data_IF_815178636632
#
_entry.id   IF_815178636632
#
_cell.length_a   1.000
_cell.length_b   1.000
_cell.length_c   1.000
_cell.angle_alpha   90.00
_cell.angle_beta   90.00
_cell.angle_gamma   90.00
#
_symmetry.space_group_name_H-M   'P 1'
#
loop_
_entity.id
_entity.type
_entity.pdbx_description
1 polymer ?
#
# COMPACT_ATOMS: atom_id res chain seq x y z
N UNK A 1 16.07 14.46 -16.75
CA UNK A 1 14.65 13.86 -15.89
C UNK A 1 13.59 14.79 -16.34
N UNK A 2 12.73 14.02 -16.21
CA UNK A 2 11.45 14.24 -17.42
C UNK A 2 10.31 13.88 -16.12
N UNK A 3 8.52 15.00 -16.01
CA UNK A 3 7.71 14.90 -15.25
C UNK A 3 7.41 13.32 -15.11
N UNK A 4 7.48 12.56 -16.77
CA UNK A 4 6.82 10.49 -16.16
C UNK A 4 7.75 9.75 -15.30
N UNK A 5 9.87 10.65 -15.67
CA UNK A 5 9.84 9.69 -14.76
C UNK A 5 10.10 10.11 -13.59
N UNK A 6 9.77 11.06 -12.66
CA UNK A 6 9.61 11.11 -11.36
C UNK A 6 8.10 10.67 -11.16
N UNK A 7 7.02 11.02 -11.95
CA UNK A 7 5.86 10.29 -11.30
C UNK A 7 6.45 8.40 -10.80
N UNK A 8 7.06 7.95 -12.01
CA UNK A 8 7.76 6.30 -11.91
C UNK A 8 7.99 6.63 -10.58
N UNK A 9 9.66 7.01 -10.45
CA UNK A 9 9.61 7.14 -9.09
C UNK A 9 9.45 7.45 -7.87
N UNK A 10 8.22 8.60 -7.96
CA UNK A 10 7.44 8.32 -7.08
C UNK A 10 6.32 7.17 -6.75
N UNK A 11 6.23 6.41 -8.10
CA UNK A 11 5.50 5.37 -7.84
C UNK A 11 6.01 3.91 -6.91
N UNK A 12 7.03 3.69 -7.30
CA UNK A 12 8.27 2.96 -6.52
C UNK A 12 8.10 3.29 -5.37
N UNK A 13 8.97 4.97 -5.08
CA UNK A 13 9.27 4.97 -3.67
C UNK A 13 7.44 4.97 -2.86
N UNK A 14 5.97 5.28 -3.28
CA UNK A 14 5.25 4.65 -2.32
C UNK A 14 5.09 3.15 -2.45
N UNK A 15 5.33 2.31 -3.08
CA UNK A 15 4.83 0.85 -2.98
C UNK A 15 6.24 0.24 -2.20
N UNK A 16 7.41 1.17 -2.14
CA UNK A 16 8.44 0.59 -1.05
C UNK A 16 7.91 1.05 0.75
N UNK A 17 7.45 2.48 0.78
CA UNK A 17 7.10 2.70 1.93
C UNK A 17 5.89 1.91 2.45
N UNK A 18 4.84 1.44 1.93
CA UNK A 18 3.72 0.98 2.39
C UNK A 18 4.01 -0.64 2.64
N UNK A 19 4.53 -1.33 2.14
CA UNK A 19 5.09 -2.62 2.18
C UNK A 19 6.63 -2.62 2.54
N UNK A 20 7.65 -1.79 3.41
CA UNK A 20 9.05 -1.57 3.94
C UNK A 20 9.72 -2.60 2.95
N UNK A 21 9.80 -2.55 1.63
CA UNK A 21 10.97 -3.59 0.77
C UNK A 21 11.26 -2.44 0.01
N UNK A 22 12.32 -2.81 -0.08
CA UNK A 22 13.84 -1.91 -1.34
C UNK A 22 13.31 -1.98 -1.87
N UNK A 23 12.77 -1.35 -3.65
CA UNK A 23 13.15 -1.78 -4.76
C UNK A 23 14.67 -2.60 -5.02
N UNK A 24 15.98 -2.18 -3.81
CA UNK A 24 17.15 -3.00 -4.55
C UNK A 24 17.46 -4.28 -3.29
N UNK A 25 16.29 -4.52 -2.76
CA UNK A 25 16.66 -5.91 -2.12
C UNK A 25 16.79 -7.21 -2.99
N UNK A 26 17.94 -7.74 -2.19
CA UNK A 26 18.24 -8.92 -2.95
C UNK A 26 17.03 -10.27 -3.29
N UNK A 27 16.11 -9.93 -3.01
CA UNK A 27 14.77 -10.77 -3.25
C UNK A 27 14.00 -10.58 -4.55
N UNK A 28 14.36 -9.05 -5.09
CA UNK A 28 14.33 -8.67 -6.98
C UNK A 28 15.75 -8.37 -7.42
N UNK A 29 15.56 -9.23 -8.41
CA UNK A 29 16.67 -9.38 -9.54
C UNK A 29 15.90 -9.55 -10.86
N UNK A 30 16.64 -9.03 -11.84
CA UNK A 30 16.45 -9.01 -13.17
C UNK A 30 14.96 -8.23 -13.32
N UNK A 31 14.09 -9.44 -14.04
CA UNK A 31 12.60 -8.89 -14.18
C UNK A 31 11.98 -8.78 -13.20
N UNK A 32 12.16 -9.46 -12.34
CA UNK A 32 11.39 -9.50 -11.18
C UNK A 32 11.88 -8.44 -9.71
N UNK A 33 10.88 -7.48 -9.67
CA UNK A 33 10.82 -5.56 -9.29
C UNK A 33 9.97 -6.16 -7.86
N UNK A 34 10.11 -5.44 -7.30
CA UNK A 34 9.33 -4.67 -6.49
C UNK A 34 7.67 -4.64 -6.57
N UNK A 35 8.04 -3.89 -7.68
CA UNK A 35 6.14 -3.50 -8.44
C UNK A 35 5.38 -5.05 -8.89
N UNK A 36 6.69 -5.99 -9.53
CA UNK A 36 5.50 -7.28 -9.44
C UNK A 36 5.58 -8.20 -8.64
N UNK A 37 5.76 -8.35 -7.88
CA UNK A 37 5.37 -8.81 -6.51
C UNK A 37 4.45 -8.26 -5.93
N UNK A 38 4.14 -6.90 -5.95
CA UNK A 38 3.18 -5.93 -5.34
C UNK A 38 1.81 -6.42 -6.33
N UNK A 39 2.15 -6.18 -7.54
CA UNK A 39 0.86 -7.01 -8.34
C UNK A 39 0.59 -8.61 -8.19
N UNK A 40 1.48 -9.09 -8.06
CA UNK A 40 1.15 -10.68 -7.85
C UNK A 40 0.09 -10.87 -6.60
N UNK A 41 0.90 -10.14 -5.82
CA UNK A 41 -0.04 -10.09 -4.41
C UNK A 41 -1.31 -9.48 -4.33
N UNK A 42 -1.58 -8.37 -5.30
CA UNK A 42 -2.80 -7.57 -5.39
C UNK A 42 -3.73 -8.44 -5.78
N UNK A 43 -3.23 -9.66 -6.25
CA UNK A 43 -4.20 -10.63 -7.20
C UNK A 43 -4.37 -11.79 -6.22
N UNK A 44 -3.92 -11.56 -4.82
CA UNK A 44 -4.21 -12.70 -4.20
C UNK A 44 -5.18 -12.31 -2.57
N UNK A 45 -4.14 -11.42 -2.16
CA UNK A 45 -4.53 -11.00 -0.84
C UNK A 45 -3.31 -9.58 -0.74
N UNK A 46 -3.83 -8.29 -0.41
CA UNK A 46 -3.13 -7.21 -0.19
C UNK A 46 -2.80 -7.04 0.60
N UNK A 47 -3.27 -7.92 1.84
CA UNK A 47 -2.73 -7.77 3.40
C UNK A 47 -1.31 -8.75 3.35
N UNK A 48 -0.86 -9.51 2.31
CA UNK A 48 0.44 -10.07 2.49
C UNK A 48 1.68 -9.41 2.55
N UNK A 49 1.48 -8.23 1.37
CA UNK A 49 2.23 -7.17 1.04
C UNK A 49 2.62 -6.01 1.98
N UNK A 50 1.45 -5.66 2.23
CA UNK A 50 1.28 -4.64 3.40
C UNK A 50 2.27 -5.02 4.63
N UNK A 51 2.84 -4.16 5.09
CA UNK A 51 3.69 -4.08 6.41
C UNK A 51 2.80 -4.27 7.42
N UNK A 52 2.77 -5.32 8.28
CA UNK A 52 2.40 -5.94 9.23
C UNK A 52 1.80 -4.89 10.40
N UNK A 53 2.86 -3.93 10.77
CA UNK A 53 2.84 -3.02 12.18
C UNK A 53 1.55 -1.73 11.35
N UNK A 54 1.57 -1.56 9.80
CA UNK A 54 0.09 -0.76 9.72
C UNK A 54 -0.91 -1.05 10.00
N UNK A 55 -1.02 -3.28 10.12
CA UNK A 55 -2.26 -3.50 10.16
C UNK A 55 -2.46 -3.86 11.25
N UNK A 56 -1.38 -4.12 12.64
CA UNK A 56 -1.68 -4.24 13.82
C UNK A 56 -2.26 -2.49 14.75
N UNK A 57 -1.31 -1.40 14.32
CA UNK A 57 -1.88 -0.04 15.30
C UNK A 57 -3.41 0.01 15.34
N UNK A 58 -4.31 -0.79 14.68
CA UNK A 58 -5.27 -0.72 14.95
C UNK A 58 -6.21 -2.02 15.88
N UNK A 59 -5.11 -2.76 16.53
CA UNK A 59 -5.47 -3.44 17.62
C UNK A 59 -4.78 -3.16 18.65
N UNK A 60 -3.84 -2.31 18.97
CA UNK A 60 -3.44 -1.54 20.61
C UNK A 60 -4.47 -0.68 20.95
N UNK A 61 -5.85 -0.53 20.88
CA UNK A 61 -6.23 -0.18 22.34
C UNK A 61 -6.49 -1.06 23.31
N UNK A 62 -6.06 -0.45 24.71
CA UNK A 62 -6.25 -0.95 25.93
C UNK A 62 -5.21 -2.03 26.04
N UNK A 63 -3.87 -2.11 26.61
CA UNK A 63 -3.39 -2.96 28.03
C UNK A 63 -3.68 -1.53 29.20
N UNK A 64 -5.24 -1.60 29.49
CA UNK A 64 -4.81 -1.30 30.83
C UNK A 64 -6.19 -2.53 31.33
N UNK A 65 -5.30 -3.24 32.57
CA UNK A 65 -6.76 -4.00 33.28
C UNK A 65 -7.89 -3.43 33.58
N UNK A 66 -8.49 -4.42 33.47
CA UNK A 66 -9.95 -4.80 34.40
C UNK A 66 -11.06 -5.32 33.86
N UNK A 67 -11.71 -6.81 33.75
CA UNK A 67 -12.48 -7.57 33.44
C UNK A 67 -13.71 -7.07 32.97
N UNK A 68 -14.15 -7.13 31.49
CA UNK A 68 -15.63 -6.93 31.20
C UNK A 68 -15.91 -7.82 30.09
N UNK A 69 -16.55 -8.79 30.62
CA UNK A 69 -17.00 -9.60 29.68
C UNK A 69 -18.06 -9.40 28.70
N UNK A 70 -17.78 -8.16 27.82
CA UNK A 70 -18.97 -7.35 27.01
C UNK A 70 -18.24 -6.93 25.50
N UNK A 71 -17.34 -7.34 24.86
CA UNK A 71 -16.51 -6.64 23.80
C UNK A 71 -16.50 -7.52 22.68
N UNK A 72 -16.90 -8.46 22.15
CA UNK A 72 -16.88 -9.34 20.76
C UNK A 72 -17.28 -8.79 19.63
N UNK A 73 -18.38 -7.66 19.48
CA UNK A 73 -18.92 -6.80 18.11
C UNK A 73 -18.70 -5.55 17.78
N UNK A 74 -17.55 -5.29 18.05
CA UNK A 74 -16.63 -3.69 17.20
C UNK A 74 -15.55 -4.13 16.13
N UNK A 75 -15.27 -5.55 15.75
CA UNK A 75 -14.19 -5.39 15.16
C UNK A 75 -14.24 -5.26 13.68
N UNK A 76 -15.72 -5.19 13.41
CA UNK A 76 -16.08 -5.07 11.54
C UNK A 76 -15.90 -4.50 10.74
N UNK A 77 -15.93 -3.30 10.77
CA UNK A 77 -15.96 -1.88 10.11
C UNK A 77 -14.41 -0.90 9.65
N UNK A 78 -13.81 -1.15 11.02
CA UNK A 78 -12.03 -0.46 11.32
C UNK A 78 -11.16 -1.16 10.02
N UNK A 79 -10.91 -2.74 10.11
CA UNK A 79 -10.15 -3.21 9.02
C UNK A 79 -10.36 -3.61 7.75
N UNK A 80 -11.59 -3.07 7.76
CA UNK A 80 -12.47 -3.06 5.76
C UNK A 80 -12.45 -2.36 5.41
N UNK A 81 -12.28 -0.68 6.03
CA UNK A 81 -12.20 0.27 5.31
C UNK A 81 -10.14 0.86 5.45
N UNK A 82 -9.72 0.33 6.18
CA UNK A 82 -8.07 0.08 6.24
C UNK A 82 -7.50 -0.78 4.76
N UNK A 83 -8.17 -1.99 5.10
CA UNK A 83 -7.91 -2.65 3.49
C UNK A 83 -8.59 -1.87 2.10
N UNK A 84 -9.43 -1.22 2.37
CA UNK A 84 -9.94 -0.24 1.16
C UNK A 84 -8.84 0.76 1.02
N UNK A 85 -8.80 1.64 2.22
CA UNK A 85 -7.25 2.63 2.22
C UNK A 85 -6.13 2.24 1.12
N UNK A 86 -5.83 1.32 2.05
CA UNK A 86 -4.53 0.29 1.47
C UNK A 86 -4.54 -0.01 -0.14
N UNK A 87 -5.84 -0.55 -0.75
CA UNK A 87 -6.00 -1.19 -2.29
C UNK A 87 -6.10 0.24 -2.65
N UNK A 88 -6.59 1.23 -2.24
CA UNK A 88 -6.53 2.59 -3.03
C UNK A 88 -5.16 3.47 -3.51
N UNK A 89 -4.26 3.17 -2.02
CA UNK A 89 -3.05 3.57 -2.18
C UNK A 89 -1.99 2.75 -3.20
N UNK A 90 -1.98 1.56 -2.77
CA UNK A 90 -1.11 0.56 -3.96
C UNK A 90 -1.54 0.88 -5.33
N UNK A 91 -3.09 0.80 -5.73
CA UNK A 91 -3.70 1.22 -7.11
C UNK A 91 -2.79 2.25 -7.34
N UNK A 92 -3.07 3.38 -6.79
CA UNK A 92 -2.06 4.64 -7.21
C UNK A 92 -0.77 4.33 -7.75
N UNK A 93 0.37 3.80 -6.60
CA UNK A 93 1.63 3.28 -6.66
C UNK A 93 1.60 2.63 -8.15
N UNK A 94 1.10 1.97 -8.25
CA UNK A 94 0.95 0.88 -9.54
C UNK A 94 0.82 1.90 -10.87
N UNK A 95 -0.30 2.57 -10.44
CA UNK A 95 -0.89 3.43 -11.79
C UNK A 95 0.59 4.28 -12.06
N UNK A 96 1.31 4.85 -11.29
CA UNK A 96 2.21 5.88 -11.22
C UNK A 96 3.59 4.88 -11.53
N UNK A 97 4.14 3.65 -11.93
CA UNK A 97 5.05 3.01 -12.23
C UNK A 97 4.87 2.21 -13.03
N UNK A 98 3.63 2.48 -14.21
CA UNK A 98 3.48 1.93 -15.43
C UNK A 98 5.08 1.91 -16.19
N UNK A 99 5.27 0.97 -16.85
CA UNK A 99 6.54 0.38 -17.62
C UNK A 99 6.49 1.66 -18.68
N UNK A 100 5.62 1.78 -19.51
CA UNK A 100 5.17 2.91 -20.83
C UNK A 100 4.43 4.15 -19.99
N UNK A 101 5.82 5.28 -20.12
CA UNK A 101 4.99 6.76 -19.89
C UNK A 101 4.17 7.21 -20.12
N UNK A 102 3.18 6.90 -20.89
CA UNK A 102 2.36 7.44 -21.54
C UNK A 102 1.00 6.43 -20.65
N UNK A 103 0.93 5.70 -20.48
CA UNK A 103 0.12 5.01 -19.17
C UNK A 103 0.13 5.35 -17.56
N UNK A 104 1.12 5.58 -17.36
CA UNK A 104 1.51 6.75 -16.00
C UNK A 104 0.34 8.15 -15.80
N UNK A 105 -0.31 7.54 -14.78
CA UNK A 105 -1.29 8.64 -14.11
C UNK A 105 -0.57 10.35 -14.54
N UNK A 106 -1.12 11.12 -14.18
CA UNK A 106 -0.42 12.58 -14.07
C UNK A 106 -0.20 13.25 -13.16
N UNK A 107 1.03 13.71 -12.07
CA UNK A 107 0.38 14.14 -10.58
C UNK A 107 -0.25 14.75 -10.52
N UNK A 108 -1.36 15.56 -11.08
CA UNK A 108 -2.27 16.43 -10.88
C UNK A 108 -3.73 15.28 -10.77
N UNK A 109 -3.34 14.45 -11.17
CA UNK A 109 -4.49 13.08 -10.76
C UNK A 109 -4.33 12.10 -9.51
N UNK A 110 -3.12 12.36 -9.64
CA UNK A 110 -2.25 11.44 -8.33
C UNK A 110 -2.67 12.11 -6.82
N UNK A 111 -2.66 13.44 -7.09
CA UNK A 111 -2.98 13.72 -5.92
C UNK A 111 -4.37 14.21 -5.53
N UNK A 112 -5.07 14.52 -6.56
CA UNK A 112 -6.95 14.59 -6.47
C UNK A 112 -7.43 12.97 -5.90
N UNK A 113 -6.87 11.97 -6.14
CA UNK A 113 -7.10 10.49 -5.83
C UNK A 113 -6.68 10.47 -4.07
N UNK A 114 -5.31 11.08 -3.94
CA UNK A 114 -4.87 10.78 -2.56
C UNK A 114 -5.38 11.67 -1.51
N UNK A 115 -6.32 12.76 -1.89
CA UNK A 115 -7.11 13.37 -1.19
C UNK A 115 -9.02 12.91 -0.89
N UNK A 116 -8.70 11.86 -1.72
CA UNK A 116 -10.25 11.23 -1.42
C UNK A 116 -9.99 9.92 -0.60
N UNK A 117 -8.69 9.77 -0.37
CA UNK A 117 -8.42 8.19 0.81
C UNK A 117 -8.48 9.50 2.18
#
# INVERSE_FOLDING_TARGET
VSTKADVYSYGILQLEVFTRRKPTDESFNGDFTLRQWVAEAFLLAISDVIDGHLLKQNNCETVSDHADEGHLLKKNNSGTVLNELLVMIVETGMSCSMKAPTERMGMKEVVARLKTI
#
